data_IF_188199264202
#
_entry.id   IF_188199264202
#
_cell.length_a   1.000
_cell.length_b   1.000
_cell.length_c   1.000
_cell.angle_alpha   90.00
_cell.angle_beta   90.00
_cell.angle_gamma   90.00
#
_symmetry.space_group_name_H-M   'P 1'
#
loop_
_entity.id
_entity.type
_entity.pdbx_description
1 polymer ?
#
# COMPACT_ATOMS: atom_id res chain seq x y z
N UNK A 1 5.10 -10.83 -3.38
CA UNK A 1 6.12 -10.94 -2.63
C UNK A 1 6.89 -11.39 -1.28
N UNK A 2 5.93 -11.53 -0.51
CA UNK A 2 6.63 -12.35 1.00
C UNK A 2 7.27 -11.57 1.78
N UNK A 3 7.01 -10.25 1.83
CA UNK A 3 7.84 -9.16 2.26
C UNK A 3 6.89 -8.40 3.78
N UNK A 4 7.65 -8.25 4.59
CA UNK A 4 7.31 -7.17 5.42
C UNK A 4 7.05 -6.23 5.36
N UNK A 5 5.89 -5.42 5.32
CA UNK A 5 5.74 -3.99 5.22
C UNK A 5 6.21 -3.44 6.73
N UNK A 6 6.38 -1.90 5.88
CA UNK A 6 7.32 -1.12 7.01
C UNK A 6 6.74 0.08 6.87
N UNK A 7 6.92 0.70 5.33
CA UNK A 7 6.12 2.31 5.43
C UNK A 7 5.69 2.48 4.28
N UNK A 8 5.25 3.83 4.21
CA UNK A 8 4.60 4.05 3.02
C UNK A 8 4.58 5.64 2.83
N UNK A 9 4.52 5.66 1.20
CA UNK A 9 4.36 7.52 1.35
C UNK A 9 3.47 7.40 0.13
N UNK A 10 2.66 8.99 0.33
CA UNK A 10 1.07 9.01 -0.18
C UNK A 10 1.40 10.65 -0.81
N UNK A 11 0.87 10.15 -2.46
CA UNK A 11 1.13 11.35 -3.44
C UNK A 11 -0.52 11.61 -3.41
N UNK A 12 -1.92 12.54 -2.86
CA UNK A 12 -2.55 12.85 -3.12
C UNK A 12 -2.70 14.04 -3.99
N UNK A 13 -3.66 13.70 -5.15
CA UNK A 13 -4.23 15.14 -6.16
C UNK A 13 -6.13 15.14 -5.49
N UNK A 14 -6.31 16.41 -5.53
CA UNK A 14 -7.57 16.30 -5.14
C UNK A 14 -8.30 17.52 -6.09
N UNK A 15 -9.28 18.06 -6.56
CA UNK A 15 -9.73 18.50 -7.54
C UNK A 15 -9.79 20.08 -6.80
N UNK A 16 -10.69 20.12 -5.58
CA UNK A 16 -10.92 20.97 -4.37
C UNK A 16 -10.29 20.46 -3.02
N UNK A 17 -10.34 21.29 -2.60
CA UNK A 17 -10.28 21.07 -0.87
C UNK A 17 -11.53 20.53 0.13
N UNK A 18 -11.81 19.39 0.22
CA UNK A 18 -12.50 19.18 0.89
C UNK A 18 -12.31 18.58 2.22
N UNK A 19 -12.59 19.37 3.84
CA UNK A 19 -12.25 18.76 4.86
C UNK A 19 -12.44 17.75 5.58
N UNK A 20 -14.09 17.19 5.24
CA UNK A 20 -14.44 16.11 5.68
C UNK A 20 -13.91 14.99 5.02
N UNK A 21 -14.25 14.81 3.59
CA UNK A 21 -12.78 13.86 3.13
C UNK A 21 -11.68 13.68 3.00
N UNK A 22 -11.20 14.74 3.19
CA UNK A 22 -9.45 14.40 3.56
C UNK A 22 -9.31 14.09 5.36
N UNK A 23 -10.47 14.37 6.18
CA UNK A 23 -10.77 13.76 7.33
C UNK A 23 -10.50 12.19 7.60
N UNK A 24 -11.94 11.96 6.83
CA UNK A 24 -12.02 10.81 6.51
C UNK A 24 -11.71 9.66 6.07
N UNK A 25 -11.06 9.96 5.15
CA UNK A 25 -9.65 9.31 4.03
C UNK A 25 -8.44 9.29 4.98
N UNK A 26 -7.70 10.11 5.78
CA UNK A 26 -6.73 10.30 6.12
C UNK A 26 -6.50 9.41 7.56
N UNK A 27 -8.17 9.22 8.33
CA UNK A 27 -8.30 8.65 9.31
C UNK A 27 -8.78 7.36 8.96
N UNK A 28 -9.01 6.64 8.30
CA UNK A 28 -9.31 5.54 7.66
C UNK A 28 -7.99 4.85 6.86
N UNK A 29 -7.20 5.42 6.15
CA UNK A 29 -5.24 5.57 6.03
C UNK A 29 -4.95 4.92 7.42
N UNK A 30 -4.63 5.86 7.95
CA UNK A 30 -3.93 5.57 9.33
C UNK A 30 -4.18 4.11 10.04
N UNK A 31 -5.44 4.57 10.41
CA UNK A 31 -6.35 3.07 10.80
C UNK A 31 -5.89 1.75 10.04
N UNK A 32 -5.70 1.35 8.85
CA UNK A 32 -5.22 0.33 8.01
C UNK A 32 -3.36 0.35 8.35
N UNK A 33 -3.24 1.24 8.27
CA UNK A 33 -1.69 1.27 8.23
C UNK A 33 -1.14 1.05 10.13
N UNK A 34 -2.07 0.98 10.75
CA UNK A 34 -1.38 0.54 11.90
C UNK A 34 -1.71 -0.65 12.32
N UNK A 35 -2.67 -1.36 11.62
CA UNK A 35 -3.07 -2.87 11.54
C UNK A 35 -2.17 -3.75 11.02
N UNK A 36 -1.50 -2.91 9.90
CA UNK A 36 -0.06 -4.04 9.52
C UNK A 36 1.50 -3.31 10.07
N UNK A 37 0.80 -2.62 10.90
CA UNK A 37 2.01 -2.30 11.45
C UNK A 37 2.91 -1.69 10.86
N UNK A 38 2.74 -0.72 9.38
CA UNK A 38 3.25 0.17 8.72
C UNK A 38 3.13 1.69 9.39
N UNK A 39 4.05 2.69 8.68
CA UNK A 39 4.15 3.74 9.43
C UNK A 39 3.86 5.02 7.60
N UNK A 40 3.25 5.49 7.56
CA UNK A 40 3.25 6.90 7.29
C UNK A 40 4.41 8.04 6.68
N UNK A 41 5.57 7.38 6.05
CA UNK A 41 6.92 8.79 6.35
C UNK A 41 6.69 10.12 5.59
N UNK A 42 6.31 9.71 4.87
CA UNK A 42 5.77 11.47 3.91
C UNK A 42 4.87 11.07 2.72
N UNK A 43 4.79 12.29 2.04
CA UNK A 43 3.82 12.46 0.79
C UNK A 43 3.73 14.10 0.30
N UNK A 44 2.94 14.13 -0.68
CA UNK A 44 2.67 15.18 -1.47
C UNK A 44 1.16 15.42 -1.57
N UNK A 45 0.42 16.66 -1.01
CA UNK A 45 -1.09 17.02 -1.65
C UNK A 45 -0.94 17.94 -2.74
N UNK A 46 -1.64 17.56 -3.59
CA UNK A 46 -1.70 18.58 -5.13
C UNK A 46 -3.00 18.65 -5.28
N UNK A 47 -3.34 20.00 -6.79
CA UNK A 47 -4.45 20.58 -6.69
C UNK A 47 -4.73 19.77 -8.50
N UNK A 48 -5.34 18.77 -8.76
CA UNK A 48 -5.72 18.48 -10.29
C UNK A 48 -6.71 17.16 -10.03
N UNK A 49 -7.13 16.48 -10.97
CA UNK A 49 -8.43 15.62 -10.93
C UNK A 49 -7.78 14.31 -9.78
N UNK A 50 -8.86 13.82 -9.31
CA UNK A 50 -8.97 13.14 -7.83
C UNK A 50 -7.80 11.89 -8.46
N UNK A 51 -6.28 11.63 -7.65
CA UNK A 51 -5.27 10.32 -7.77
C UNK A 51 -4.82 10.20 -6.26
N UNK A 52 -4.73 8.90 -6.26
CA UNK A 52 -4.02 8.39 -5.19
C UNK A 52 -3.59 7.31 -5.16
N UNK A 53 -2.06 8.29 -5.29
CA UNK A 53 -0.61 7.19 -5.46
C UNK A 53 -0.16 6.81 -3.67
N UNK A 54 -0.18 5.57 -4.00
CA UNK A 54 1.11 4.93 -2.87
C UNK A 54 1.98 4.42 -2.91
N UNK A 55 3.03 4.14 -2.44
CA UNK A 55 4.01 3.85 -2.70
C UNK A 55 4.47 3.35 -1.18
N UNK A 56 4.37 1.62 -1.49
CA UNK A 56 4.69 0.69 -0.47
C UNK A 56 6.17 0.11 -0.11
N UNK A 57 7.00 0.29 1.15
CA UNK A 57 8.24 -0.92 1.35
C UNK A 57 8.34 -1.59 1.97
N UNK A 58 8.91 -2.50 1.90
CA UNK A 58 9.10 -3.47 3.14
C UNK A 58 10.47 -4.03 2.92
N UNK A 59 10.82 -5.17 3.95
CA UNK A 59 11.61 -5.88 3.56
C UNK A 59 11.38 -7.27 3.36
N UNK A 60 12.29 -7.55 2.40
CA UNK A 60 12.49 -9.02 2.35
C UNK A 60 13.95 -9.70 2.37
N UNK A 61 14.35 -10.89 3.24
CA UNK A 61 15.61 -11.55 3.25
C UNK A 61 16.06 -12.00 1.03
N UNK A 62 17.44 -11.88 1.92
CA UNK A 62 17.93 -11.84 0.46
C UNK A 62 17.79 -13.40 -0.17
N UNK A 63 17.22 -12.81 -2.00
CA UNK A 63 16.73 -14.37 -1.94
C UNK A 63 15.39 -15.54 -1.68
N UNK A 64 14.93 -14.72 -0.97
CA UNK A 64 13.44 -14.82 -0.06
C UNK A 64 12.39 -14.39 -0.77
N UNK A 65 12.57 -13.13 -1.79
CA UNK A 65 11.25 -13.10 -2.56
C UNK A 65 10.65 -13.89 -3.57
N UNK A 66 9.43 -14.06 -3.29
CA UNK A 66 8.23 -14.47 -4.03
C UNK A 66 8.06 -13.50 -5.42
N UNK A 67 8.45 -14.67 -6.35
CA UNK A 67 8.05 -14.38 -7.73
C UNK A 67 6.96 -14.66 -8.38
N UNK A 68 6.72 -13.89 -9.54
CA UNK A 68 5.23 -14.35 -10.44
C UNK A 68 6.41 -15.73 -11.34
N UNK A 69 7.10 -15.49 -11.66
CA UNK A 69 8.00 -15.99 -12.58
C UNK A 69 8.42 -17.85 -12.60
N UNK A 70 8.20 -18.19 -11.04
CA UNK A 70 8.80 -19.23 -10.31
C UNK A 70 8.33 -20.36 -10.22
N UNK A 71 7.25 -20.25 -10.72
CA UNK A 71 6.31 -21.64 -10.94
C UNK A 71 6.48 -22.20 -11.89
N UNK A 72 6.58 -23.94 -10.85
CA UNK A 72 6.93 -25.10 -11.69
C UNK A 72 5.74 -26.59 -11.97
N UNK A 73 5.80 -26.77 -12.73
CA UNK A 73 5.24 -28.09 -13.31
C UNK A 73 4.90 -29.08 -12.06
N UNK A 74 3.60 -29.55 -11.86
CA UNK A 74 3.48 -29.90 -10.82
C UNK A 74 2.92 -29.77 -9.37
N UNK A 75 3.21 -27.78 -9.36
CA UNK A 75 3.07 -27.44 -8.51
C UNK A 75 1.26 -26.86 -8.29
N UNK A 76 0.69 -26.66 -7.20
CA UNK A 76 -0.70 -26.58 -6.63
C UNK A 76 -1.03 -25.19 -7.09
N UNK A 77 -2.03 -24.65 -7.68
CA UNK A 77 -3.02 -23.74 -7.72
C UNK A 77 -3.50 -23.33 -6.42
N UNK A 78 -3.31 -22.16 -5.81
CA UNK A 78 -3.74 -21.84 -4.53
C UNK A 78 -4.31 -20.59 -4.60
N UNK A 79 -5.84 -19.95 -4.51
CA UNK A 79 -6.03 -18.69 -4.43
C UNK A 79 -6.94 -18.34 -2.94
N UNK A 80 -5.94 -17.38 -2.54
CA UNK A 80 -6.37 -16.96 -0.88
C UNK A 80 -7.55 -15.46 -1.39
N UNK A 81 -8.60 -15.59 -0.73
CA UNK A 81 -9.38 -14.08 -0.88
C UNK A 81 -8.78 -13.26 0.47
N UNK A 82 -8.52 -12.25 -0.02
CA UNK A 82 -8.54 -11.26 1.04
C UNK A 82 -9.51 -10.82 1.35
N UNK A 83 -10.28 -10.94 2.67
CA UNK A 83 -11.17 -10.45 3.20
C UNK A 83 -11.47 -9.02 3.35
#
# INVERSE_FOLDING_TARGET
MGAQPKWVSLALTLPNVDENWISTFSQSLLHTLKQYNVTLIGGDTTKGNLSITITAQGFVEKNKGICRHKAQIGDFNLCFQAL
#
